data_IF_423819911742
#
_entry.id   IF_423819911742
#
_cell.length_a   1.000
_cell.length_b   1.000
_cell.length_c   1.000
_cell.angle_alpha   90.00
_cell.angle_beta   90.00
_cell.angle_gamma   90.00
#
_symmetry.space_group_name_H-M   'P 1'
#
loop_
_entity.id
_entity.type
_entity.pdbx_description
1 polymer ?
#
# COMPACT_ATOMS: atom_id res chain seq x y z
N UNK A 1 -17.68 -18.81 30.13
CA UNK A 1 -16.60 -18.22 28.66
C UNK A 1 -17.77 -18.03 27.94
N UNK A 2 -18.14 -16.76 27.83
CA UNK A 2 -19.47 -15.97 26.67
C UNK A 2 -19.20 -15.48 25.92
N UNK A 3 -19.34 -15.41 24.47
CA UNK A 3 -19.22 -15.14 23.13
C UNK A 3 -19.16 -13.89 23.03
N UNK A 4 -19.44 -13.00 24.15
CA UNK A 4 -19.26 -11.57 24.10
C UNK A 4 -17.46 -11.55 23.60
N UNK A 5 -16.82 -12.10 23.89
CA UNK A 5 -15.40 -11.89 24.02
C UNK A 5 -14.54 -12.26 22.34
N UNK A 6 -15.47 -13.08 21.49
CA UNK A 6 -15.17 -12.86 20.16
C UNK A 6 -15.21 -11.93 19.64
N UNK A 7 -16.59 -11.39 19.63
CA UNK A 7 -16.51 -10.04 18.55
C UNK A 7 -15.98 -9.30 18.50
N UNK A 8 -15.57 -8.89 20.15
CA UNK A 8 -14.61 -7.44 20.25
C UNK A 8 -13.26 -7.56 19.79
N UNK A 9 -12.30 -8.40 19.34
CA UNK A 9 -11.52 -8.98 19.09
C UNK A 9 -11.40 -8.83 17.43
N UNK A 10 -12.66 -9.33 16.76
CA UNK A 10 -12.72 -8.75 15.36
C UNK A 10 -12.99 -7.49 15.15
N UNK A 11 -13.34 -6.30 15.89
CA UNK A 11 -13.46 -5.51 15.25
C UNK A 11 -12.68 -4.56 15.61
N UNK A 12 -11.36 -4.68 16.47
CA UNK A 12 -10.53 -4.24 16.51
C UNK A 12 -9.21 -4.76 15.30
N UNK A 13 -9.40 -5.62 14.74
CA UNK A 13 -8.42 -6.20 13.85
C UNK A 13 -9.02 -5.61 12.78
N UNK A 14 -10.46 -5.83 12.39
CA UNK A 14 -11.03 -5.06 11.20
C UNK A 14 -10.49 -3.54 10.69
N UNK A 15 -10.28 -2.57 11.65
CA UNK A 15 -10.38 -1.84 11.82
C UNK A 15 -9.11 -1.00 11.35
N UNK A 16 -7.93 -1.58 11.69
CA UNK A 16 -6.25 -1.73 11.72
C UNK A 16 -5.80 -1.82 10.42
N UNK A 17 -6.85 -3.32 9.76
CA UNK A 17 -6.56 -3.74 8.35
C UNK A 17 -7.27 -2.61 7.29
N UNK A 18 -8.37 -1.88 7.53
CA UNK A 18 -9.11 -0.58 6.63
C UNK A 18 -8.17 0.24 6.51
N UNK A 19 -7.37 0.76 7.56
CA UNK A 19 -6.38 1.93 7.91
C UNK A 19 -5.13 1.43 7.08
N UNK A 20 -4.79 0.51 7.51
CA UNK A 20 -3.38 -0.13 6.69
C UNK A 20 -3.60 -0.10 5.23
N UNK A 21 -4.85 -0.50 4.40
CA UNK A 21 -5.09 -0.38 2.97
C UNK A 21 -5.13 0.97 1.95
N UNK A 22 -6.19 1.80 3.15
CA UNK A 22 -6.27 3.22 3.45
C UNK A 22 -4.74 4.13 2.85
N UNK A 23 -4.09 3.59 3.85
CA UNK A 23 -2.63 3.73 4.18
C UNK A 23 -2.02 3.35 2.88
N UNK A 24 -1.89 2.42 2.63
CA UNK A 24 -1.08 2.02 1.09
C UNK A 24 -1.71 2.23 0.10
N UNK A 25 -3.11 2.76 -0.13
CA UNK A 25 -3.33 3.17 -1.34
C UNK A 25 -2.75 4.82 -2.00
N UNK A 26 -3.47 5.73 -0.58
CA UNK A 26 -2.75 7.17 -0.79
C UNK A 26 -1.41 7.25 -1.00
N UNK A 27 -0.63 6.26 -0.44
CA UNK A 27 1.06 5.85 -0.50
C UNK A 27 1.44 5.76 -2.10
N UNK A 28 0.76 5.05 -2.48
CA UNK A 28 0.73 4.64 -3.82
C UNK A 28 0.27 5.68 -5.09
N UNK A 29 -1.18 6.32 -4.64
CA UNK A 29 -1.73 6.88 -5.61
C UNK A 29 -0.40 8.79 -5.60
N UNK A 30 0.12 8.82 -4.39
CA UNK A 30 0.94 10.29 -3.83
C UNK A 30 1.73 9.97 -4.95
N UNK A 31 2.53 8.79 -5.01
CA UNK A 31 3.83 8.13 -5.51
C UNK A 31 3.81 8.28 -6.85
N UNK A 32 2.66 7.81 -7.30
CA UNK A 32 2.17 7.61 -9.03
C UNK A 32 1.67 8.98 -9.43
N UNK A 33 1.62 10.01 -8.58
CA UNK A 33 0.80 11.33 -9.28
C UNK A 33 2.38 12.31 -9.29
N UNK A 34 3.79 11.67 -8.44
CA UNK A 34 5.10 12.50 -8.44
C UNK A 34 6.31 11.54 -9.36
N UNK A 35 6.30 10.09 -9.57
CA UNK A 35 6.64 10.12 -10.51
C UNK A 35 6.76 8.96 -11.45
N UNK A 36 5.29 9.47 -11.99
CA UNK A 36 5.02 9.15 -13.49
C UNK A 36 6.14 9.20 -14.18
N UNK A 37 6.39 8.40 -15.22
CA UNK A 37 7.93 8.75 -16.20
C UNK A 37 9.14 8.58 -15.79
N UNK A 38 9.53 8.35 -14.11
CA UNK A 38 10.53 7.57 -13.38
C UNK A 38 11.16 6.21 -13.92
N UNK A 39 11.96 5.96 -13.47
CA UNK A 39 12.59 4.84 -13.46
C UNK A 39 12.72 4.08 -12.88
N UNK A 40 12.06 2.45 -12.92
CA UNK A 40 11.47 1.77 -11.80
C UNK A 40 12.62 1.43 -10.60
N UNK A 41 13.86 1.93 -10.60
CA UNK A 41 15.14 1.36 -9.44
C UNK A 41 14.38 2.92 -8.34
N UNK A 42 14.28 3.92 -9.36
CA UNK A 42 13.63 5.09 -8.35
C UNK A 42 12.77 5.23 -7.81
N UNK A 43 11.59 5.01 -8.09
CA UNK A 43 10.04 4.22 -8.22
C UNK A 43 10.59 3.30 -6.57
N UNK A 44 10.93 2.35 -6.62
CA UNK A 44 11.07 1.52 -5.77
C UNK A 44 11.57 1.99 -4.60
N UNK A 45 12.79 2.52 -4.70
CA UNK A 45 13.23 3.43 -4.00
C UNK A 45 12.42 4.17 -2.77
N UNK A 46 11.49 5.19 -3.33
CA UNK A 46 10.32 6.10 -3.17
C UNK A 46 9.57 4.78 -2.33
N UNK A 47 8.71 3.89 -3.16
CA UNK A 47 7.79 2.69 -2.41
C UNK A 47 8.50 2.57 -1.16
N UNK A 48 9.63 1.74 -1.37
CA UNK A 48 10.41 1.53 0.08
C UNK A 48 10.32 2.07 1.40
N UNK A 49 10.84 3.54 0.96
CA UNK A 49 10.92 4.78 1.71
C UNK A 49 9.59 5.05 2.14
N UNK A 50 8.47 5.25 1.59
CA UNK A 50 7.05 5.77 2.36
C UNK A 50 6.20 4.89 2.83
N UNK A 51 6.55 3.57 2.24
CA UNK A 51 5.82 2.42 2.92
C UNK A 51 6.28 1.99 4.21
N UNK A 52 7.64 1.97 4.67
CA UNK A 52 8.11 1.49 5.69
C UNK A 52 7.56 1.68 6.91
N UNK A 53 6.79 0.39 7.11
CA UNK A 53 6.13 -0.14 8.49
C UNK A 53 4.63 -0.14 7.88
N UNK A 54 4.26 0.05 6.28
CA UNK A 54 2.67 -0.55 6.25
C UNK A 54 2.67 -1.52 5.53
N UNK A 55 2.06 -2.60 6.35
CA UNK A 55 1.81 -3.57 5.84
C UNK A 55 1.01 -4.10 4.62
N UNK A 56 1.27 -4.80 3.46
CA UNK A 56 0.51 -4.81 2.08
C UNK A 56 0.78 -4.93 0.85
N UNK A 57 2.23 -4.84 0.71
CA UNK A 57 3.39 -4.78 -0.70
C UNK A 57 4.37 -5.70 -0.31
N UNK A 58 4.99 -6.90 -0.75
CA UNK A 58 5.60 -7.66 -0.82
C UNK A 58 6.89 -7.38 -2.26
N UNK A 59 7.69 -7.71 -2.25
CA UNK A 59 9.04 -7.39 -3.13
C UNK A 59 8.41 -7.78 -4.51
N UNK A 60 7.97 -9.49 -5.24
CA UNK A 60 7.06 -8.56 -6.52
C UNK A 60 6.67 -7.77 -6.87
N UNK A 61 5.19 -7.58 -5.36
CA UNK A 61 4.25 -6.50 -6.05
C UNK A 61 4.73 -5.56 -6.08
N UNK A 62 5.64 -4.74 -5.22
CA UNK A 62 6.67 -3.71 -5.00
C UNK A 62 6.87 -3.44 -6.32
N UNK A 63 7.47 -4.27 -6.85
CA UNK A 63 8.28 -4.11 -8.35
C UNK A 63 7.54 -3.83 -9.27
N UNK A 64 6.05 -4.63 -8.88
CA UNK A 64 5.35 -4.65 -10.40
C UNK A 64 4.07 -3.23 -10.10
N UNK A 65 4.06 -2.61 -8.95
CA UNK A 65 3.31 -1.20 -9.11
C UNK A 65 4.47 -0.17 -9.84
N UNK A 66 6.00 -0.25 -8.83
CA UNK A 66 6.48 0.30 -10.05
C UNK A 66 6.97 0.49 -11.17
N UNK A 67 6.76 -0.33 -11.96
CA UNK A 67 6.40 -0.98 -13.51
C UNK A 67 5.67 -0.05 -13.71
N UNK A 68 4.28 -0.55 -13.08
CA UNK A 68 2.78 0.42 -13.72
C UNK A 68 3.47 2.14 -13.64
N UNK A 69 3.92 2.61 -12.35
CA UNK A 69 3.93 4.44 -11.86
C UNK A 69 5.20 4.63 -13.63
N UNK A 70 5.84 3.28 -13.56
CA UNK A 70 7.13 3.95 -14.54
C UNK A 70 6.77 3.84 -15.78
N UNK A 71 5.86 3.29 -16.10
CA UNK A 71 5.09 3.72 -17.64
C UNK A 71 3.82 4.77 -17.44
N UNK A 72 3.67 5.35 -16.46
CA UNK A 72 2.51 6.53 -16.11
C UNK A 72 1.03 6.57 -15.69
N UNK A 73 1.11 4.83 -15.16
CA UNK A 73 -0.13 4.27 -14.81
C UNK A 73 -0.18 4.65 -13.30
N UNK A 74 -1.61 4.30 -12.85
CA UNK A 74 -1.89 4.84 -11.50
C UNK A 74 -2.10 3.53 -10.98
N UNK A 75 -1.60 2.56 -10.22
CA UNK A 75 -1.89 1.07 -9.97
C UNK A 75 -2.96 1.43 -8.69
N UNK A 76 -3.00 2.32 -8.52
CA UNK A 76 -4.07 2.57 -6.80
C UNK A 76 -5.35 2.43 -7.02
N UNK A 77 -5.65 2.20 -8.42
CA UNK A 77 -7.16 1.76 -9.04
C UNK A 77 -8.18 2.65 -8.91
N UNK A 78 -8.21 3.92 -9.20
CA UNK A 78 -9.46 4.91 -9.79
C UNK A 78 -10.03 4.49 -11.34
#
# INVERSE_FOLDING_TARGET
MTEASLARTEVIGRDTGYDAERALFRIVHEVAVEYAGAAVPEVVAVLRRRLGGVPGLDGPDLRRVAEEISVGRDPSGL
#
